data_IF_649801004090
#
_entry.id   IF_649801004090
#
_cell.length_a   1.000
_cell.length_b   1.000
_cell.length_c   1.000
_cell.angle_alpha   90.00
_cell.angle_beta   90.00
_cell.angle_gamma   90.00
#
_symmetry.space_group_name_H-M   'P 1'
#
loop_
_entity.id
_entity.type
_entity.pdbx_description
1 polymer ?
#
# COMPACT_ATOMS: atom_id res chain seq x y z
N UNK A 1 0.86 29.76 -21.09
CA UNK A 1 0.14 28.48 -20.38
C UNK A 1 0.95 28.38 -19.14
N UNK A 2 0.51 28.15 -18.20
CA UNK A 2 0.94 27.84 -16.96
C UNK A 2 1.22 26.23 -16.67
N UNK A 3 2.31 26.29 -16.60
CA UNK A 3 3.25 24.84 -16.66
C UNK A 3 2.32 24.08 -15.54
N UNK A 4 1.61 22.98 -16.29
CA UNK A 4 0.83 21.89 -14.99
C UNK A 4 1.89 21.45 -14.20
N UNK A 5 2.81 22.09 -12.79
CA UNK A 5 3.70 21.29 -11.90
C UNK A 5 2.76 19.63 -11.67
N UNK A 6 4.10 19.19 -12.14
CA UNK A 6 3.63 17.79 -12.56
C UNK A 6 2.58 17.23 -11.64
N UNK A 7 1.64 16.54 -11.86
CA UNK A 7 0.43 15.69 -11.33
C UNK A 7 1.51 13.95 -11.51
N UNK A 8 2.03 13.82 -10.84
CA UNK A 8 2.89 12.70 -10.74
C UNK A 8 3.15 12.11 -9.29
N UNK A 9 2.88 11.03 -8.97
CA UNK A 9 3.85 10.34 -7.49
C UNK A 9 4.64 9.65 -7.87
N UNK A 10 6.03 9.29 -7.33
CA UNK A 10 6.54 8.70 -7.12
C UNK A 10 7.03 7.58 -6.18
N UNK A 11 6.57 6.63 -5.55
CA UNK A 11 6.65 5.56 -4.40
C UNK A 11 7.04 4.23 -4.63
N UNK A 12 7.31 4.21 -3.87
CA UNK A 12 8.17 2.45 -3.45
C UNK A 12 6.97 1.56 -2.60
N UNK A 13 6.57 0.59 -2.88
CA UNK A 13 6.03 -0.53 -1.56
C UNK A 13 6.53 -1.70 -0.86
N UNK A 14 6.70 -1.73 0.12
CA UNK A 14 7.59 -2.49 0.60
C UNK A 14 6.59 -3.30 1.85
N UNK A 15 6.79 -4.87 1.68
CA UNK A 15 5.62 -5.86 2.23
C UNK A 15 6.37 -5.85 3.99
N UNK A 16 5.76 -5.14 5.06
CA UNK A 16 6.48 -4.52 6.20
C UNK A 16 5.74 -5.76 7.19
N UNK A 17 5.96 -7.03 7.73
CA UNK A 17 5.12 -8.07 8.35
C UNK A 17 4.94 -7.00 9.79
N UNK A 18 5.84 -6.66 10.12
CA UNK A 18 5.56 -5.98 11.85
C UNK A 18 5.88 -4.42 11.41
N UNK A 19 4.70 -3.93 11.28
CA UNK A 19 4.33 -2.24 11.31
C UNK A 19 4.63 -1.80 12.34
N UNK A 20 4.74 -2.92 13.65
CA UNK A 20 5.33 -1.96 15.50
C UNK A 20 6.47 -1.74 14.88
N UNK A 21 7.28 -2.46 14.29
CA UNK A 21 9.21 -2.13 14.43
C UNK A 21 9.62 -0.94 13.57
N UNK A 22 7.90 -0.89 12.04
CA UNK A 22 8.46 -0.40 11.24
C UNK A 22 8.29 1.62 12.20
N UNK A 23 6.99 1.39 12.85
CA UNK A 23 6.58 2.95 13.60
C UNK A 23 7.92 3.33 14.84
N UNK A 24 8.92 2.06 15.07
CA UNK A 24 9.69 1.82 16.04
C UNK A 24 10.76 3.24 15.27
N UNK A 25 11.04 2.05 14.13
CA UNK A 25 12.27 2.68 13.47
C UNK A 25 12.01 4.53 13.08
N UNK A 26 10.95 4.54 12.96
CA UNK A 26 10.26 5.87 12.18
C UNK A 26 10.33 7.08 13.31
N UNK A 27 9.92 6.38 14.64
CA UNK A 27 10.20 7.08 15.69
C UNK A 27 11.43 7.65 16.15
N UNK A 28 12.15 6.46 16.05
CA UNK A 28 13.39 6.91 16.30
C UNK A 28 14.29 7.71 14.97
N UNK A 29 14.09 7.84 14.19
CA UNK A 29 14.43 8.29 12.95
C UNK A 29 14.06 9.86 12.92
N UNK A 30 13.12 10.26 14.13
CA UNK A 30 12.47 11.80 14.46
C UNK A 30 11.21 11.82 13.03
N UNK A 31 10.89 11.03 12.43
CA UNK A 31 9.31 11.41 11.68
C UNK A 31 8.66 12.35 12.50
N UNK A 32 7.39 12.89 11.57
CA UNK A 32 6.54 13.35 12.35
C UNK A 32 5.35 12.62 11.61
N UNK A 33 4.36 12.29 13.35
CA UNK A 33 3.01 11.91 12.72
C UNK A 33 2.29 13.01 12.18
N UNK A 34 1.96 12.53 10.59
CA UNK A 34 0.68 13.62 9.33
C UNK A 34 -0.37 12.91 10.06
N UNK A 35 -0.74 11.81 10.03
CA UNK A 35 -2.39 11.49 10.26
C UNK A 35 -2.34 10.12 11.21
N UNK A 36 -2.81 9.63 12.00
CA UNK A 36 -3.65 8.43 13.22
C UNK A 36 -3.78 7.91 12.48
N UNK A 37 -3.73 6.86 12.76
CA UNK A 37 -4.17 5.10 12.09
C UNK A 37 -5.54 5.14 12.35
N UNK A 38 -5.53 5.32 10.85
CA UNK A 38 -7.13 5.67 10.52
C UNK A 38 -7.83 4.41 9.70
N UNK A 39 -8.96 4.02 9.89
CA UNK A 39 -9.76 2.92 8.95
C UNK A 39 -9.84 3.94 7.48
N UNK A 40 -9.93 3.67 6.37
CA UNK A 40 -9.78 4.08 5.13
C UNK A 40 -10.28 2.70 3.84
N UNK A 41 -11.49 3.23 3.97
CA UNK A 41 -12.96 2.74 2.48
C UNK A 41 -12.97 3.06 0.96
N UNK A 42 -12.10 2.11 0.31
CA UNK A 42 -12.10 2.41 -1.08
C UNK A 42 -12.73 1.79 -1.96
N UNK A 43 -13.31 2.93 -3.00
CA UNK A 43 -14.44 2.57 -4.18
C UNK A 43 -13.30 2.32 -5.41
N UNK A 44 -13.42 1.29 -5.82
CA UNK A 44 -12.65 1.25 -7.24
C UNK A 44 -13.57 1.14 -7.89
N UNK A 45 -13.69 2.03 -9.17
CA UNK A 45 -14.72 2.15 -10.21
C UNK A 45 -14.06 1.91 -11.54
N UNK A 46 -14.88 1.28 -12.22
CA UNK A 46 -14.64 0.67 -13.97
C UNK A 46 -15.53 1.42 -14.56
N UNK A 47 -15.07 1.63 -16.28
CA UNK A 47 -16.46 1.60 -16.80
C UNK A 47 -17.22 0.37 -17.78
N UNK A 48 -18.14 0.55 -17.78
CA UNK A 48 -19.18 -0.23 -18.10
C UNK A 48 -18.88 -1.15 -18.90
N UNK A 49 -17.80 -1.31 -20.16
CA UNK A 49 -16.44 -2.37 -20.94
C UNK A 49 -15.50 -2.30 -20.44
N UNK A 50 -15.20 -1.95 -18.70
CA UNK A 50 -13.94 -2.29 -18.08
C UNK A 50 -12.73 -1.70 -18.67
N UNK A 51 -12.69 -0.49 -19.44
CA UNK A 51 -11.66 -0.06 -20.23
C UNK A 51 -10.66 0.26 -19.00
N UNK A 52 -11.03 0.93 -18.05
CA UNK A 52 -10.20 1.56 -16.85
C UNK A 52 -9.03 0.50 -16.79
N UNK A 53 -9.93 -0.82 -15.86
CA UNK A 53 -9.00 -1.84 -15.39
C UNK A 53 -7.93 -2.16 -16.38
N UNK A 54 -8.30 -2.98 -17.61
CA UNK A 54 -7.56 -3.23 -18.52
C UNK A 54 -6.73 -2.07 -18.94
N UNK A 55 -6.97 -1.01 -19.30
CA UNK A 55 -5.59 0.18 -19.26
C UNK A 55 -4.70 0.41 -18.07
N UNK A 56 -4.90 -0.52 -16.80
CA UNK A 56 -4.05 -0.05 -15.70
C UNK A 56 -4.55 1.13 -15.08
N UNK A 57 -5.74 1.74 -15.00
CA UNK A 57 -6.16 3.27 -14.89
C UNK A 57 -6.85 2.73 -13.27
N UNK A 58 -6.80 4.07 -12.71
CA UNK A 58 -7.55 3.74 -11.20
C UNK A 58 -8.55 4.74 -11.04
N UNK A 59 -9.69 4.61 -11.27
CA UNK A 59 -10.64 5.83 -11.00
C UNK A 59 -11.35 4.96 -9.45
N UNK A 60 -10.91 6.15 -8.52
CA UNK A 60 -11.18 6.35 -6.94
C UNK A 60 -11.61 6.71 -5.58
N UNK A 61 -13.19 6.58 -5.08
CA UNK A 61 -13.33 7.34 -4.14
C UNK A 61 -12.85 7.01 -2.78
N UNK A 62 -12.21 7.03 -2.14
CA UNK A 62 -11.63 6.82 -0.85
C UNK A 62 -12.64 7.83 -0.10
N UNK A 63 -12.88 6.70 1.22
CA UNK A 63 -13.32 7.83 2.63
C UNK A 63 -12.07 7.52 3.74
N UNK A 64 -12.38 8.25 4.36
CA UNK A 64 -11.12 8.38 5.62
C UNK A 64 -11.50 9.37 6.29
N UNK A 65 -11.11 10.11 7.49
CA UNK A 65 -11.45 11.76 8.04
C UNK A 65 -11.79 12.49 7.27
N UNK A 66 -11.55 12.24 5.33
CA UNK A 66 -11.99 12.99 4.28
C UNK A 66 -12.56 12.30 3.46
N UNK A 67 -13.21 12.70 1.92
CA UNK A 67 -13.43 12.01 0.65
C UNK A 67 -12.71 12.23 -0.06
N UNK A 68 -11.61 11.89 -0.94
CA UNK A 68 -11.17 12.12 -1.89
C UNK A 68 -11.51 11.48 -3.29
N UNK A 69 -11.31 12.01 -4.33
CA UNK A 69 -11.99 11.66 -5.62
C UNK A 69 -9.90 11.49 -6.15
N UNK A 70 -9.96 10.39 -6.69
CA UNK A 70 -8.11 9.88 -7.10
C UNK A 70 -8.75 9.34 -8.69
N UNK A 71 -8.07 9.89 -9.98
CA UNK A 71 -7.68 9.33 -10.94
C UNK A 71 -5.89 9.03 -11.04
N UNK A 72 -5.73 7.73 -11.29
CA UNK A 72 -4.35 7.22 -11.61
C UNK A 72 -4.05 7.19 -13.02
N UNK A 73 -2.80 7.28 -14.39
CA UNK A 73 -2.40 6.69 -14.92
C UNK A 73 -1.30 6.59 -15.36
N UNK A 74 -0.89 6.08 -16.46
CA UNK A 74 0.45 6.07 -17.02
C UNK A 74 1.53 5.43 -16.14
N UNK A 75 1.16 4.05 -15.27
CA UNK A 75 2.83 4.01 -14.73
C UNK A 75 3.37 3.42 -15.26
N UNK A 76 5.09 3.95 -14.71
CA UNK A 76 6.42 3.65 -15.12
C UNK A 76 6.87 2.84 -13.47
N UNK A 77 7.62 1.67 -14.14
CA UNK A 77 8.42 1.10 -12.63
C UNK A 77 9.68 1.00 -12.96
N UNK A 78 10.89 1.25 -12.16
CA UNK A 78 11.93 1.49 -11.82
C UNK A 78 12.66 1.04 -10.80
N UNK A 79 13.57 0.09 -10.89
CA UNK A 79 14.18 -0.48 -9.68
C UNK A 79 13.11 -0.85 -8.57
N UNK A 80 11.47 -1.19 -8.19
CA UNK A 80 10.66 -0.71 -7.79
C UNK A 80 10.07 0.05 -7.53
N UNK A 81 10.48 1.20 -7.98
CA UNK A 81 9.56 2.38 -7.52
C UNK A 81 8.57 2.61 -8.80
N UNK A 82 7.83 2.65 -8.35
CA UNK A 82 6.77 3.13 -9.17
C UNK A 82 6.57 4.71 -9.42
N UNK A 83 6.10 5.25 -10.83
CA UNK A 83 5.79 6.76 -10.95
C UNK A 83 4.65 6.64 -12.15
N UNK A 84 3.76 7.49 -11.74
CA UNK A 84 2.51 7.33 -12.72
C UNK A 84 1.80 8.76 -12.66
N UNK A 85 0.99 9.17 -13.13
CA UNK A 85 -0.13 10.13 -13.61
C UNK A 85 -0.43 10.20 -11.73
N UNK A 86 -0.67 11.08 -10.82
CA UNK A 86 -2.55 11.08 -10.12
C UNK A 86 -2.76 12.89 -9.91
N UNK A 87 -4.05 12.44 -10.39
CA UNK A 87 -4.95 13.80 -10.00
C UNK A 87 -5.67 13.41 -9.20
N UNK A 88 -5.78 13.95 -7.71
CA UNK A 88 -6.74 13.78 -6.78
C UNK A 88 -7.34 14.92 -6.15
N UNK A 89 -8.59 15.07 -5.87
CA UNK A 89 -9.40 15.84 -5.23
C UNK A 89 -9.74 15.67 -4.38
N UNK A 90 -9.88 16.16 -2.99
CA UNK A 90 -10.88 16.32 -1.82
C UNK A 90 -12.16 16.96 -2.13
N UNK A 91 -13.40 15.56 -1.91
CA UNK A 91 -14.61 16.16 -2.15
C UNK A 91 -15.82 16.47 -0.87
N UNK A 92 -16.75 17.27 -1.04
CA UNK A 92 -17.47 17.50 0.07
C UNK A 92 -18.06 16.55 0.87
N UNK A 93 -19.12 15.55 -0.05
CA UNK A 93 -19.82 14.51 0.21
C UNK A 93 -19.56 13.42 -0.35
N UNK A 94 -19.48 12.04 0.34
CA UNK A 94 -19.44 10.98 -0.24
C UNK A 94 -20.19 10.52 -1.21
N UNK A 95 -21.97 10.21 -0.93
CA UNK A 95 -22.21 9.97 -1.53
C UNK A 95 -23.05 10.33 -2.60
N UNK A 96 -22.91 11.93 -2.75
CA UNK A 96 -22.92 12.72 -3.58
C UNK A 96 -22.00 12.18 -4.95
N UNK A 97 -20.38 12.37 -4.56
CA UNK A 97 -19.62 11.71 -5.47
C UNK A 97 -20.07 10.66 -5.80
N UNK A 98 -20.66 9.54 -5.42
CA UNK A 98 -20.55 8.16 -5.61
C UNK A 98 -21.87 8.20 -6.57
N UNK A 99 -22.68 8.79 -6.12
CA UNK A 99 -24.29 8.71 -6.99
C UNK A 99 -23.81 9.85 -8.47
N UNK A 100 -22.96 10.73 -8.21
CA UNK A 100 -22.30 10.94 -9.69
C UNK A 100 -21.48 10.55 -10.43
N UNK A 101 -20.85 9.83 -10.24
CA UNK A 101 -19.84 8.51 -10.61
C UNK A 101 -20.75 7.44 -11.47
N UNK A 102 -21.61 6.87 -10.86
CA UNK A 102 -22.72 6.06 -11.45
C UNK A 102 -23.64 6.77 -12.36
N UNK A 103 -23.77 8.03 -12.03
CA UNK A 103 -24.69 8.24 -13.60
C UNK A 103 -23.92 9.03 -14.30
N UNK A 104 -22.54 8.92 -14.92
CA UNK A 104 -22.01 9.54 -16.02
C UNK A 104 -21.42 8.35 -16.25
N UNK A 105 -21.82 7.01 -15.89
CA UNK A 105 -21.76 5.35 -16.20
C UNK A 105 -20.44 4.76 -15.74
N UNK A 106 -20.03 5.01 -14.55
CA UNK A 106 -18.93 4.36 -14.02
C UNK A 106 -19.28 3.23 -13.25
N UNK A 107 -19.17 2.54 -12.61
CA UNK A 107 -19.65 1.28 -11.27
C UNK A 107 -18.60 0.49 -10.69
N UNK A 108 -19.03 0.79 -9.68
CA UNK A 108 -18.14 0.08 -8.29
C UNK A 108 -17.69 -1.71 -8.77
N UNK A 109 -16.63 -1.59 -9.11
CA UNK A 109 -16.04 -2.77 -10.06
C UNK A 109 -15.18 -3.64 -8.32
N UNK A 110 -14.45 -2.96 -7.52
CA UNK A 110 -13.97 -3.45 -6.07
C UNK A 110 -14.13 -2.75 -5.27
N UNK A 111 -14.64 -3.11 -3.68
CA UNK A 111 -14.38 -2.49 -2.71
C UNK A 111 -13.17 -2.42 -1.96
N UNK A 112 -12.13 -2.06 -1.48
CA UNK A 112 -11.35 -2.60 -0.23
C UNK A 112 -11.06 -1.69 0.93
N UNK A 113 -10.47 -2.22 1.61
CA UNK A 113 -10.59 -1.82 3.08
C UNK A 113 -9.03 -1.72 3.65
N UNK A 114 -8.99 -1.06 4.55
CA UNK A 114 -7.41 -0.92 5.30
C UNK A 114 -7.39 0.09 6.47
N UNK A 115 -6.36 0.00 7.19
CA UNK A 115 -6.07 0.84 7.78
C UNK A 115 -4.76 1.77 7.78
N UNK A 116 -4.76 3.21 7.51
CA UNK A 116 -3.42 3.73 7.65
C UNK A 116 -2.64 4.74 8.25
N UNK A 117 -1.54 4.63 8.15
CA UNK A 117 -0.87 5.90 9.35
C UNK A 117 -0.08 6.24 8.72
N UNK A 118 -0.04 7.81 8.68
CA UNK A 118 0.53 8.51 7.66
C UNK A 118 1.92 9.42 8.67
N UNK A 119 3.20 9.62 8.16
CA UNK A 119 4.52 9.99 8.83
C UNK A 119 4.87 11.03 7.84
N UNK A 120 5.68 12.10 8.15
CA UNK A 120 7.07 13.10 7.55
C UNK A 120 8.38 12.62 7.46
N UNK A 121 8.79 12.28 7.04
CA UNK A 121 10.33 11.61 6.82
C UNK A 121 11.25 12.31 6.20
N UNK A 122 12.44 12.73 6.45
CA UNK A 122 13.34 13.29 5.45
C UNK A 122 12.48 13.61 3.94
N UNK A 123 11.99 14.26 3.93
CA UNK A 123 10.82 15.19 2.63
C UNK A 123 9.62 14.53 2.28
N UNK A 124 9.83 13.06 2.96
CA UNK A 124 9.10 12.05 1.85
C UNK A 124 7.71 11.59 2.89
N UNK A 125 6.28 11.54 2.36
CA UNK A 125 5.18 10.46 3.14
C UNK A 125 5.75 9.03 3.70
N UNK A 126 5.35 9.03 4.60
CA UNK A 126 5.92 7.31 4.79
C UNK A 126 4.48 6.54 5.24
N UNK A 127 3.87 5.86 4.75
CA UNK A 127 2.30 5.44 5.37
C UNK A 127 2.67 3.61 5.78
N UNK A 128 2.17 3.55 6.83
CA UNK A 128 2.22 2.32 7.06
C UNK A 128 0.54 1.88 7.04
N UNK A 129 0.16 1.01 6.35
CA UNK A 129 -0.72 0.10 5.62
C UNK A 129 -0.94 -1.24 5.94
N UNK A 130 -2.19 -1.39 6.75
CA UNK A 130 -2.68 -3.02 7.21
C UNK A 130 -3.86 -2.96 6.26
N UNK A 131 -3.39 -3.86 5.68
CA UNK A 131 -4.69 -4.58 4.68
C UNK A 131 -5.43 -5.82 5.09
N UNK A 132 -6.53 -6.09 5.17
CA UNK A 132 -6.97 -7.36 5.45
C UNK A 132 -5.95 -8.68 5.08
N UNK A 133 -5.01 -9.00 4.20
CA UNK A 133 -3.77 -9.84 3.98
C UNK A 133 -2.55 -9.68 4.00
N UNK A 134 -2.52 -8.29 4.67
CA UNK A 134 -0.86 -8.50 4.73
C UNK A 134 -0.65 -6.48 4.99
N UNK A 135 0.68 -6.53 5.70
CA UNK A 135 1.01 -5.43 6.39
C UNK A 135 2.13 -4.72 5.37
N UNK A 136 1.55 -3.69 4.68
CA UNK A 136 2.64 -3.05 3.96
C UNK A 136 3.17 -1.70 3.93
N UNK A 137 4.37 -1.02 3.83
CA UNK A 137 4.91 0.49 4.17
C UNK A 137 5.23 0.83 2.52
N UNK A 138 4.54 1.93 2.07
CA UNK A 138 5.16 2.54 0.98
C UNK A 138 5.66 4.03 1.74
N UNK A 139 6.43 4.42 0.68
CA UNK A 139 7.13 6.12 0.80
C UNK A 139 6.76 6.37 -0.26
N UNK A 140 6.75 7.51 -0.29
CA UNK A 140 7.00 8.38 -1.49
C UNK A 140 6.91 10.11 -1.35
N UNK A 141 8.10 10.07 -2.51
CA UNK A 141 9.02 10.82 -2.41
C UNK A 141 9.95 10.93 -4.14
N UNK A 142 10.61 11.62 -4.42
CA UNK A 142 11.75 11.45 -5.41
C UNK A 142 12.30 9.93 -5.12
N UNK A 143 12.85 9.50 -6.31
CA UNK A 143 13.77 8.02 -6.21
C UNK A 143 15.40 8.33 -5.15
N UNK A 144 15.49 9.17 -5.05
CA UNK A 144 16.77 9.30 -3.83
C UNK A 144 16.35 9.56 -2.86
N UNK A 145 15.08 10.23 -2.69
CA UNK A 145 14.67 10.42 -1.41
C UNK A 145 14.09 9.09 -0.58
N UNK A 146 13.17 8.36 -1.44
CA UNK A 146 12.46 7.30 -1.03
C UNK A 146 14.35 6.10 -0.68
N UNK A 147 15.23 5.99 -1.66
CA UNK A 147 16.16 5.50 -0.85
C UNK A 147 16.91 5.68 0.48
N UNK A 148 16.96 6.89 0.46
CA UNK A 148 17.75 7.68 2.00
C UNK A 148 16.07 7.16 3.00
N UNK A 149 15.44 7.40 2.67
CA UNK A 149 14.18 6.80 3.82
C UNK A 149 14.38 5.04 4.12
N UNK A 150 14.29 4.54 3.14
CA UNK A 150 14.75 2.83 2.92
C UNK A 150 15.59 2.46 3.76
N UNK A 151 16.81 3.31 3.81
CA UNK A 151 17.94 3.27 4.48
C UNK A 151 17.90 3.70 5.62
N UNK A 152 17.23 4.66 6.11
CA UNK A 152 17.42 5.24 7.55
C UNK A 152 16.31 4.25 8.64
N UNK A 153 15.28 3.55 8.00
CA UNK A 153 14.35 2.62 8.39
C UNK A 153 15.00 1.32 8.44
N UNK A 154 16.28 1.39 7.79
CA UNK A 154 16.75 -0.32 7.89
C UNK A 154 15.59 -1.66 7.08
N UNK A 155 14.77 -0.54 6.06
CA UNK A 155 13.91 -1.50 4.83
C UNK A 155 14.63 -1.99 3.91
N UNK A 156 15.96 -1.92 3.66
CA UNK A 156 16.49 -2.35 2.21
C UNK A 156 16.16 -3.82 1.95
N UNK A 157 16.46 -4.78 3.01
CA UNK A 157 15.97 -6.05 3.16
C UNK A 157 14.01 -6.27 2.68
N UNK A 158 13.72 -5.65 2.92
CA UNK A 158 11.80 -6.05 2.89
C UNK A 158 11.78 -5.88 1.43
N UNK A 159 10.65 -6.71 1.06
CA UNK A 159 10.42 -7.20 -0.60
C UNK A 159 9.63 -5.96 -0.73
N UNK A 160 10.37 -5.62 -2.40
CA UNK A 160 9.53 -4.56 -2.60
C UNK A 160 8.66 -5.05 -3.62
N UNK A 161 7.05 -4.77 -3.87
CA UNK A 161 5.68 -4.66 -4.16
C UNK A 161 5.89 -3.76 -5.37
N UNK A 162 6.06 -4.60 -6.40
CA UNK A 162 5.30 -3.63 -7.99
C UNK A 162 4.02 -3.54 -8.17
N UNK A 163 3.33 -4.74 -8.03
CA UNK A 163 1.84 -4.26 -8.11
C UNK A 163 1.02 -3.73 -7.34
N UNK A 164 -0.21 -3.21 -7.42
CA UNK A 164 -1.28 -2.59 -6.72
C UNK A 164 -1.91 -3.48 -5.71
N UNK A 165 -2.71 -2.75 -4.82
CA UNK A 165 -2.92 -3.52 -3.14
C UNK A 165 -4.14 -4.72 -4.15
N UNK A 166 -4.77 -4.02 -5.42
CA UNK A 166 -5.71 -4.76 -6.19
C UNK A 166 -5.39 -5.97 -6.65
N UNK A 167 -4.05 -6.21 -7.75
CA UNK A 167 -3.62 -7.15 -8.19
C UNK A 167 -2.87 -8.08 -7.20
N UNK A 168 -2.24 -7.78 -5.88
CA UNK A 168 -2.03 -8.62 -4.78
C UNK A 168 -2.90 -9.18 -4.20
N UNK A 169 -4.45 -8.74 -4.25
CA UNK A 169 -5.61 -9.39 -3.14
C UNK A 169 -5.89 -10.43 -4.54
N UNK A 170 -6.01 -9.82 -5.88
CA UNK A 170 -6.61 -10.75 -6.98
C UNK A 170 -5.46 -12.56 -6.98
N UNK A 171 -4.53 -12.22 -6.39
CA UNK A 171 -3.65 -13.36 -6.25
C UNK A 171 -3.47 -13.89 -5.30
N UNK A 172 -4.02 -13.18 -3.99
CA UNK A 172 -4.14 -13.84 -2.64
C UNK A 172 -5.49 -14.68 -2.96
N UNK A 173 -6.88 -13.75 -3.63
CA UNK A 173 -7.35 -14.31 -3.46
C UNK A 173 -8.09 -16.11 -4.62
N UNK A 174 -6.94 -16.00 -5.80
CA UNK A 174 -6.60 -17.42 -6.26
C UNK A 174 -5.76 -18.05 -5.59
N UNK A 175 -4.94 -17.85 -4.97
CA UNK A 175 -4.24 -18.62 -3.67
C UNK A 175 -4.94 -19.33 -3.40
N UNK A 176 -5.74 -19.02 -2.29
CA UNK A 176 -6.44 -19.20 -1.56
C UNK A 176 -7.72 -20.27 -2.22
N UNK A 177 -8.27 -19.79 -3.33
CA UNK A 177 -9.24 -20.07 -3.76
C UNK A 177 -10.87 -19.12 -3.30
N UNK A 178 -10.74 -18.28 -3.41
CA UNK A 178 -11.29 -17.11 -2.23
C UNK A 178 -12.53 -16.65 -3.06
N UNK A 179 -13.93 -17.10 -2.83
CA UNK A 179 -14.84 -16.15 -3.99
C UNK A 179 -15.04 -14.77 -3.56
N UNK A 180 -14.57 -14.37 -2.37
CA UNK A 180 -14.43 -12.94 -2.28
C UNK A 180 -14.67 -11.80 -3.50
N UNK A 181 -15.94 -10.79 -3.64
CA UNK A 181 -15.97 -9.68 -4.60
C UNK A 181 -15.15 -8.90 -3.91
N UNK A 182 -15.09 -8.50 -3.22
CA UNK A 182 -14.41 -7.14 -2.12
C UNK A 182 -12.96 -7.72 -0.80
N UNK A 183 -12.36 -6.98 -1.07
CA UNK A 183 -11.13 -6.74 -0.16
C UNK A 183 -11.81 -5.59 0.90
N UNK A 184 -12.23 -6.71 2.33
CA UNK A 184 -12.77 -6.47 3.38
C UNK A 184 -12.47 -6.89 4.48
N UNK A 185 -11.97 -6.65 5.43
CA UNK A 185 -11.53 -7.25 7.07
C UNK A 185 -12.77 -8.18 7.37
N UNK A 186 -13.71 -7.91 6.89
CA UNK A 186 -15.16 -9.46 7.29
C UNK A 186 -14.85 -10.24 6.39
N UNK A 187 -14.27 -10.50 4.52
CA UNK A 187 -14.20 -11.10 3.76
C UNK A 187 -13.09 -12.26 4.14
N UNK A 188 -12.14 -11.91 5.13
CA UNK A 188 -11.03 -12.66 5.84
C UNK A 188 -11.13 -12.67 7.37
N UNK A 189 -12.40 -13.03 7.70
CA UNK A 189 -12.51 -13.47 9.04
C UNK A 189 -11.84 -15.08 8.80
N UNK A 190 -11.43 -15.28 10.11
CA UNK A 190 -10.63 -16.99 9.67
C UNK A 190 -10.31 -17.53 8.50
N UNK A 191 -9.72 -16.62 7.63
CA UNK A 191 -8.92 -16.40 6.51
C UNK A 191 -7.39 -16.58 6.62
N UNK A 192 -6.77 -18.07 6.85
CA UNK A 192 -5.35 -17.74 7.21
C UNK A 192 -4.58 -17.07 5.48
N UNK A 193 -3.95 -16.38 5.47
CA UNK A 193 -2.99 -15.79 4.42
C UNK A 193 -1.61 -16.21 4.41
N UNK A 194 -1.14 -17.22 5.54
CA UNK A 194 -0.33 -17.91 5.90
C UNK A 194 0.77 -17.40 5.02
N UNK A 195 2.44 -17.88 4.75
CA UNK A 195 4.06 -17.08 3.96
C UNK A 195 3.65 -16.64 2.90
N UNK A 196 2.72 -15.94 2.49
CA UNK A 196 2.08 -15.63 0.99
C UNK A 196 3.08 -14.69 0.28
N UNK A 197 3.60 -13.66 1.73
CA UNK A 197 4.34 -12.95 1.11
C UNK A 197 5.81 -13.07 1.79
N UNK A 198 6.25 -14.29 2.22
CA UNK A 198 7.08 -14.72 2.27
C UNK A 198 8.52 -14.82 1.80
N UNK A 199 9.62 -14.59 1.22
CA UNK A 199 10.88 -13.98 0.09
C UNK A 199 11.06 -15.81 0.26
N UNK A 200 11.36 -16.40 -1.05
CA UNK A 200 11.83 -17.64 -1.20
C UNK A 200 12.75 -17.93 -0.55
N UNK A 201 12.61 -19.26 0.14
CA UNK A 201 13.77 -19.19 0.94
C UNK A 201 14.74 -20.08 0.22
N UNK A 202 15.78 -19.46 1.21
CA UNK A 202 17.31 -19.27 0.65
C UNK A 202 17.80 -20.75 0.80
N UNK A 203 18.51 -21.48 -0.26
CA UNK A 203 19.41 -22.70 0.47
C UNK A 203 20.30 -22.36 1.63
N UNK A 204 19.99 -22.65 2.73
CA UNK A 204 21.26 -22.55 3.59
C UNK A 204 22.60 -22.82 3.45
N UNK A 205 23.53 -22.08 2.85
CA UNK A 205 25.19 -22.35 2.82
C UNK A 205 25.68 -21.06 4.20
N UNK A 206 25.86 -21.26 4.91
CA UNK A 206 27.80 -20.85 5.34
C UNK A 206 27.01 -19.66 6.79
N UNK A 207 27.74 -20.30 8.09
CA UNK A 207 27.49 -19.36 9.04
C UNK A 207 28.19 -18.46 9.21
N UNK A 208 28.64 -17.45 9.76
CA UNK A 208 28.84 -16.34 11.08
C UNK A 208 29.38 -15.05 10.63
N UNK A 209 28.43 -13.83 11.11
CA UNK A 209 28.92 -13.33 12.65
C UNK A 209 28.37 -13.07 13.57
N UNK A 210 28.45 -12.87 14.68
CA UNK A 210 28.12 -11.64 15.57
C UNK A 210 28.03 -10.72 16.35
N UNK A 211 27.22 -9.84 15.42
CA UNK A 211 27.29 -8.34 15.87
C UNK A 211 25.34 -8.33 16.11
N UNK A 212 25.22 -7.48 17.42
CA UNK A 212 24.12 -7.36 17.28
C UNK A 212 23.29 -6.71 16.34
N UNK A 213 22.55 -7.55 15.99
CA UNK A 213 22.03 -7.30 14.64
C UNK A 213 20.35 -6.39 15.25
N UNK A 214 20.46 -5.14 14.98
CA UNK A 214 18.78 -4.61 15.31
C UNK A 214 17.83 -5.81 14.27
N UNK A 215 16.74 -5.83 15.00
CA UNK A 215 15.97 -6.91 14.22
C UNK A 215 14.87 -5.86 13.27
N UNK A 216 15.43 -6.93 12.30
CA UNK A 216 14.86 -6.25 10.91
C UNK A 216 13.66 -5.84 10.78
N UNK A 217 12.48 -5.18 10.90
CA UNK A 217 11.16 -5.12 10.44
C UNK A 217 10.59 -6.14 9.32
N UNK A 218 11.69 -6.60 8.26
CA UNK A 218 11.24 -7.71 7.19
C UNK A 218 11.28 -8.90 7.24
N UNK A 219 12.36 -9.01 8.75
CA UNK A 219 12.56 -10.91 9.23
C UNK A 219 12.27 -11.26 10.37
N UNK A 220 11.35 -10.37 10.68
CA UNK A 220 10.53 -11.14 12.22
C UNK A 220 9.60 -12.09 12.12
N UNK A 221 9.64 -13.48 12.52
CA UNK A 221 9.57 -14.45 11.89
C UNK A 221 8.43 -14.77 13.33
N UNK A 222 7.02 -14.87 13.07
CA UNK A 222 6.34 -15.99 14.42
C UNK A 222 6.64 -15.46 15.42
N UNK A 223 6.23 -14.44 16.13
CA UNK A 223 5.93 -15.32 17.81
C UNK A 223 5.33 -16.53 18.21
N UNK A 224 5.73 -17.52 18.66
CA UNK A 224 5.24 -18.29 19.62
C UNK A 224 3.45 -18.41 19.76
N UNK A 225 2.68 -19.08 19.56
CA UNK A 225 1.39 -19.31 20.74
C UNK A 225 2.21 -19.55 21.80
N UNK A 226 1.53 -18.84 23.19
CA UNK A 226 1.58 -19.20 24.12
C UNK A 226 0.43 -19.92 24.89
N UNK A 227 0.63 -21.41 24.78
CA UNK A 227 -0.02 -21.78 25.75
C UNK A 227 -1.23 -21.82 25.99
#
# INVERSE_FOLDING_TARGET
>A
MKEHGKMREVEVKLHSPDLALVQRALHDAGAKLVKERVFERNLRYDSADGSLIAGGEVLRLRQDTAVKLTYKSDATLENGIVSRLEAEVTVSDFASMDAILRRLGFHVALVYEKYRETYALLGAEVVLDELPFGNFTEIEGDAPTIERVVAALSLGNCRRIESSYVDLFMDVKARLGMSARDCTFAAFVDVDVGELFLPPSTPSFMRAQSGLAKASPCNSLIRPSKS
#
